data_IF_568057141772
#
_entry.id   IF_568057141772
#
_cell.length_a   1.000
_cell.length_b   1.000
_cell.length_c   1.000
_cell.angle_alpha   90.00
_cell.angle_beta   90.00
_cell.angle_gamma   90.00
#
_symmetry.space_group_name_H-M   'P 1'
#
loop_
_entity.id
_entity.type
_entity.pdbx_description
1 polymer ?
#
# COMPACT_ATOMS: atom_id res chain seq x y z
N UNK A 1 19.71 -13.22 -11.32
CA UNK A 1 18.99 -11.72 -11.76
C UNK A 1 18.39 -11.62 -10.68
N UNK A 2 19.25 -10.33 -9.22
CA UNK A 2 18.68 -9.66 -8.76
C UNK A 2 17.24 -9.24 -8.85
N UNK A 3 16.30 -10.12 -7.74
CA UNK A 3 15.33 -9.57 -7.96
C UNK A 3 14.83 -8.43 -7.50
N UNK A 4 14.89 -7.52 -8.22
CA UNK A 4 14.56 -5.98 -7.34
C UNK A 4 13.55 -5.95 -6.42
N UNK A 5 12.96 -5.31 -5.47
CA UNK A 5 12.79 -5.30 -4.69
C UNK A 5 10.96 -4.04 -5.14
N UNK A 6 10.17 -4.64 -5.13
CA UNK A 6 9.02 -3.57 -5.53
C UNK A 6 8.11 -2.79 -4.56
N UNK A 7 8.22 -1.49 -4.39
CA UNK A 7 7.35 -0.65 -3.87
C UNK A 7 5.88 -0.36 -4.02
N UNK A 8 4.91 -0.62 -3.39
CA UNK A 8 3.21 -0.56 -4.28
C UNK A 8 2.80 0.52 -3.49
N UNK A 9 2.37 1.16 -3.22
CA UNK A 9 1.56 2.16 -2.35
C UNK A 9 0.00 1.98 -2.79
N UNK A 10 -0.71 1.76 -1.79
CA UNK A 10 -2.26 1.80 -1.18
C UNK A 10 -2.87 2.84 -1.17
N UNK A 11 -3.55 3.65 -1.95
CA UNK A 11 -4.04 4.83 -2.53
C UNK A 11 -5.37 5.15 -2.59
N UNK A 12 -5.95 5.62 -1.67
CA UNK A 12 -6.85 6.11 -2.04
C UNK A 12 -7.52 7.78 -0.76
N UNK A 13 -8.09 8.71 -1.52
CA UNK A 13 -8.86 9.92 -0.73
C UNK A 13 -9.63 9.22 0.52
N UNK A 14 -10.52 8.70 -0.27
CA UNK A 14 -12.22 7.81 0.51
C UNK A 14 -11.38 6.96 1.88
N UNK A 15 -11.86 7.67 2.77
CA UNK A 15 -11.58 6.89 3.75
C UNK A 15 -12.31 5.51 3.81
N UNK A 16 -12.22 4.29 4.87
CA UNK A 16 -12.78 3.10 4.71
C UNK A 16 -12.93 2.59 3.45
N UNK A 17 -11.87 2.43 2.33
CA UNK A 17 -12.25 1.98 1.05
C UNK A 17 -11.43 0.67 1.05
N UNK A 18 -11.10 0.23 2.51
CA UNK A 18 -10.06 -1.21 2.96
C UNK A 18 -8.63 -0.81 2.51
N UNK A 19 -7.80 0.02 2.20
CA UNK A 19 -6.69 0.45 1.95
C UNK A 19 -5.79 -0.43 3.19
N UNK A 20 -5.70 -0.36 4.43
CA UNK A 20 -5.01 -1.14 5.69
C UNK A 20 -5.49 -2.80 5.20
N UNK A 21 -7.38 -2.88 5.09
CA UNK A 21 -7.23 -4.36 5.17
C UNK A 21 -6.69 -5.06 4.22
N UNK A 22 -6.57 -4.24 2.79
CA UNK A 22 -5.51 -5.11 1.94
C UNK A 22 -3.89 -4.92 1.84
N UNK A 23 -3.72 -3.66 2.48
CA UNK A 23 -2.39 -3.99 2.97
C UNK A 23 -2.23 -4.98 3.71
N UNK A 24 -2.37 -5.22 4.87
CA UNK A 24 -2.35 -6.59 5.83
C UNK A 24 -2.58 -7.78 5.49
N UNK A 25 -4.04 -8.09 4.19
CA UNK A 25 -4.01 -9.20 3.44
C UNK A 25 -3.48 -9.81 2.52
N UNK A 26 -3.13 -8.71 1.75
CA UNK A 26 -2.43 -8.64 0.52
C UNK A 26 -1.05 -9.08 0.60
N UNK A 27 -0.13 -8.10 2.04
CA UNK A 27 1.44 -8.57 2.20
C UNK A 27 1.33 -10.39 3.09
N UNK A 28 0.06 -10.71 3.53
CA UNK A 28 0.27 -12.10 4.22
C UNK A 28 0.04 -13.26 3.01
N UNK A 29 -0.76 -12.66 1.85
CA UNK A 29 -1.29 -14.02 0.93
C UNK A 29 0.53 -13.34 0.25
N UNK A 30 0.86 -12.40 -0.11
CA UNK A 30 2.34 -12.66 -0.55
C UNK A 30 3.44 -13.39 0.14
N UNK A 31 3.30 -13.26 1.76
CA UNK A 31 4.27 -13.89 2.57
C UNK A 31 4.46 -15.50 2.20
N UNK A 32 2.62 -15.94 2.33
CA UNK A 32 2.47 -17.53 2.35
C UNK A 32 3.08 -17.77 0.73
N UNK A 33 3.48 -16.84 -0.23
CA UNK A 33 3.44 -17.37 -1.38
C UNK A 33 5.35 -17.45 -1.38
N UNK A 34 5.94 -17.22 -0.40
CA UNK A 34 7.48 -17.42 0.09
C UNK A 34 8.06 -15.94 -0.56
N UNK A 35 7.86 -14.98 -0.08
CA UNK A 35 7.80 -13.27 -0.50
C UNK A 35 8.51 -12.86 0.46
N UNK A 36 9.54 -12.39 0.81
CA UNK A 36 9.93 -11.32 2.14
C UNK A 36 8.99 -9.96 1.56
N UNK A 37 8.24 -9.71 2.54
CA UNK A 37 7.33 -8.61 2.54
C UNK A 37 7.04 -7.51 4.07
N UNK A 38 7.60 -6.42 3.48
CA UNK A 38 7.83 -5.23 4.17
C UNK A 38 6.06 -4.11 4.03
N UNK A 39 5.53 -4.26 5.41
CA UNK A 39 4.66 -3.45 5.63
C UNK A 39 4.97 -2.09 5.70
N UNK A 40 4.34 -0.45 5.71
CA UNK A 40 5.32 0.85 6.19
C UNK A 40 3.65 1.37 6.34
N UNK A 41 3.47 1.56 7.49
CA UNK A 41 1.99 2.07 8.12
C UNK A 41 2.38 3.48 7.88
N UNK A 42 2.07 4.56 6.32
CA UNK A 42 2.28 5.86 6.24
C UNK A 42 1.05 6.25 7.13
N UNK A 43 0.44 6.19 8.03
CA UNK A 43 -1.28 6.93 8.50
C UNK A 43 -0.90 7.11 10.03
N UNK A 44 -1.05 8.45 10.18
CA UNK A 44 -0.75 9.12 11.84
C UNK A 44 -2.05 8.29 12.70
N UNK A 45 -2.63 7.56 12.20
CA UNK A 45 -3.83 7.03 12.91
C UNK A 45 -3.56 5.56 13.23
N UNK A 46 -2.03 5.01 12.95
CA UNK A 46 -1.87 3.77 13.13
C UNK A 46 -2.67 2.52 13.21
N UNK A 47 -3.54 2.85 11.65
CA UNK A 47 -4.52 1.28 11.44
C UNK A 47 -4.06 0.33 11.27
N UNK A 48 -2.59 0.42 10.30
CA UNK A 48 -1.94 -0.90 10.29
C UNK A 48 -1.05 -1.46 11.37
N UNK A 49 -1.03 -0.85 11.86
CA UNK A 49 -0.41 -0.75 13.00
C UNK A 49 -0.94 -1.54 14.06
N UNK A 50 -1.87 -1.02 14.40
CA UNK A 50 -3.01 -1.80 15.32
C UNK A 50 -3.57 -3.28 14.84
N UNK A 51 -3.93 -3.11 13.45
CA UNK A 51 -4.02 -4.49 12.96
C UNK A 51 -2.99 -5.27 12.70
N UNK A 52 -2.15 -5.18 13.20
CA UNK A 52 -0.54 -6.23 12.94
C UNK A 52 -0.58 -6.37 14.64
N UNK A 53 -1.67 -6.20 15.61
CA UNK A 53 -0.55 -6.74 16.73
C UNK A 53 -0.37 -5.46 17.91
N UNK A 54 -0.27 -4.37 17.27
CA UNK A 54 0.82 -3.54 18.06
C UNK A 54 -0.66 -2.47 18.65
N UNK A 55 -0.32 -3.10 20.08
CA UNK A 55 -1.61 -2.21 20.81
C UNK A 55 -2.18 -0.94 20.96
N UNK A 56 -0.97 -0.31 21.74
CA UNK A 56 0.22 1.00 21.80
C UNK A 56 0.70 1.66 20.93
N UNK A 57 0.64 2.17 19.41
CA UNK A 57 1.32 2.15 18.55
C UNK A 57 2.54 3.94 19.03
N UNK A 58 1.35 4.46 20.09
CA UNK A 58 2.34 5.38 21.09
C UNK A 58 3.05 5.50 22.12
N UNK A 59 3.08 4.31 22.20
CA UNK A 59 4.23 3.64 23.41
C UNK A 59 5.70 3.28 22.45
N UNK A 60 5.40 3.03 21.47
CA UNK A 60 6.79 2.56 20.49
C UNK A 60 7.81 4.21 20.05
N UNK A 61 9.46 3.42 20.58
CA UNK A 61 10.12 4.22 20.34
C UNK A 61 10.89 5.01 18.98
N UNK A 62 10.42 3.88 18.35
CA UNK A 62 10.95 3.96 16.86
C UNK A 62 10.19 3.08 16.36
N UNK A 63 9.70 4.39 14.82
CA UNK A 63 8.42 4.34 14.03
C UNK A 63 8.84 5.00 13.19
N UNK A 64 7.74 4.66 12.13
CA UNK A 64 7.94 5.71 10.68
C UNK A 64 8.56 7.00 10.90
N UNK A 65 7.76 7.76 11.80
CA UNK A 65 8.06 9.01 12.14
C UNK A 65 9.88 9.33 12.16
N UNK A 66 10.03 8.40 13.63
CA UNK A 66 11.50 8.82 13.58
C UNK A 66 12.60 8.22 12.82
N UNK A 67 12.21 7.33 11.81
CA UNK A 67 13.11 6.96 10.66
C UNK A 67 12.95 8.09 9.58
N UNK A 68 11.81 8.87 9.13
CA UNK A 68 11.93 9.83 8.57
C UNK A 68 12.21 11.41 9.06
N UNK A 69 12.33 11.35 10.16
CA UNK A 69 13.10 12.57 11.14
C UNK A 69 14.68 12.86 11.33
N UNK A 70 14.83 11.80 11.17
CA UNK A 70 16.72 11.31 11.28
C UNK A 70 17.06 11.39 9.34
N UNK A 71 16.26 11.31 8.45
CA UNK A 71 16.10 11.36 6.60
C UNK A 71 16.39 13.08 6.88
N UNK A 72 15.10 13.43 7.21
CA UNK A 72 15.11 15.10 7.63
C UNK A 72 16.22 16.14 7.87
N UNK A 73 17.27 15.69 9.03
CA UNK A 73 18.25 16.16 9.76
C UNK A 73 19.69 16.07 9.37
N UNK A 74 19.54 14.70 8.28
CA UNK A 74 20.84 14.24 7.45
C UNK A 74 21.52 13.68 8.42
N UNK A 75 21.20 13.26 9.53
CA UNK A 75 22.24 12.23 10.42
C UNK A 75 22.65 11.19 9.60
N UNK A 76 23.71 10.33 10.01
CA UNK A 76 23.78 9.03 9.53
C UNK A 76 22.93 8.36 10.01
N UNK A 77 22.04 7.28 9.30
CA UNK A 77 21.13 6.61 9.45
C UNK A 77 21.89 5.90 10.57
N UNK A 78 21.37 4.71 11.76
CA UNK A 78 21.97 4.16 12.25
C UNK A 78 21.61 2.70 12.20
N UNK A 79 21.71 2.21 11.69
CA UNK A 79 20.98 0.76 11.54
C UNK A 79 20.65 -0.10 12.19
N UNK A 80 20.80 0.08 14.02
CA UNK A 80 20.58 -0.21 14.77
C UNK A 80 18.55 0.34 14.95
N UNK A 81 18.61 1.95 14.16
CA UNK A 81 17.66 2.70 14.71
C UNK A 81 16.55 1.70 13.54
N UNK A 82 16.91 1.56 12.58
CA UNK A 82 16.27 0.72 11.32
C UNK A 82 15.79 -0.90 12.17
N UNK A 83 16.37 -1.39 12.25
CA UNK A 83 16.37 -2.91 12.95
C UNK A 83 15.49 -2.93 13.63
N UNK A 84 15.48 -1.79 15.33
CA UNK A 84 14.70 -1.47 16.51
C UNK A 84 13.04 -1.44 15.55
N UNK A 85 12.87 0.03 14.60
CA UNK A 85 11.92 0.23 14.01
C UNK A 85 10.67 -0.84 13.44
N UNK A 86 11.54 -2.55 13.08
CA UNK A 86 11.19 -3.20 12.28
C UNK A 86 9.99 -4.02 13.51
N UNK A 87 9.21 -4.57 13.23
CA UNK A 87 8.18 -5.91 13.60
C UNK A 87 7.90 -6.39 12.90
N UNK A 88 8.04 -7.87 13.19
CA UNK A 88 7.43 -8.81 12.80
C UNK A 88 5.38 -9.40 12.80
N UNK A 89 5.02 -9.74 11.69
CA UNK A 89 3.46 -9.89 11.95
C UNK A 89 3.23 -10.99 11.17
N UNK A 90 2.65 -12.23 11.43
CA UNK A 90 2.78 -13.34 11.13
C UNK A 90 4.00 -13.23 9.45
N UNK A 91 3.37 -14.12 8.84
CA UNK A 91 4.20 -13.85 7.45
C UNK A 91 5.32 -12.97 6.86
N UNK A 92 4.64 -11.79 7.97
CA UNK A 92 5.71 -10.24 6.80
C UNK A 92 6.27 -9.62 8.30
N UNK A 93 6.70 -8.26 7.49
CA UNK A 93 7.09 -7.82 8.46
C UNK A 93 6.68 -5.97 8.10
N UNK A 94 6.64 -5.10 9.61
CA UNK A 94 6.06 -3.74 9.37
C UNK A 94 6.64 -3.00 9.74
N UNK A 95 6.78 -1.52 9.42
CA UNK A 95 7.33 -0.36 9.78
C UNK A 95 6.10 0.20 10.68
N UNK A 96 5.65 0.37 12.00
CA UNK A 96 4.85 1.20 12.00
C UNK A 96 4.93 2.60 12.32
N UNK A 97 3.70 3.28 12.40
CA UNK A 97 3.36 4.50 12.98
C UNK A 97 2.88 4.62 14.30
N UNK A 98 2.84 5.67 14.26
CA UNK A 98 2.13 6.53 15.65
C UNK A 98 2.08 8.20 15.46
N UNK A 99 0.92 8.46 16.28
CA UNK A 99 0.59 9.76 16.29
C UNK A 99 1.50 10.82 15.86
N UNK A 100 3.59 10.77 16.10
CA UNK A 100 3.98 11.58 15.63
C UNK A 100 4.46 11.79 14.57
N UNK A 101 3.75 10.99 13.66
CA UNK A 101 3.86 10.94 12.34
C UNK A 101 3.09 12.56 11.95
N UNK A 102 2.09 12.74 12.52
CA UNK A 102 1.59 14.04 12.12
C UNK A 102 2.35 15.07 12.20
N UNK A 103 3.35 15.48 12.99
CA UNK A 103 4.34 16.04 13.26
C UNK A 103 5.31 16.22 12.61
N UNK A 104 5.74 14.79 12.01
CA UNK A 104 6.45 14.63 10.84
C UNK A 104 6.07 14.96 9.85
N UNK A 105 4.74 15.02 9.56
CA UNK A 105 4.03 15.53 8.25
C UNK A 105 4.34 17.39 8.24
N UNK A 106 3.62 17.85 8.98
CA UNK A 106 4.34 18.81 9.09
C UNK A 106 5.61 19.68 9.02
N UNK A 107 6.66 19.09 9.72
CA UNK A 107 8.06 19.24 9.15
C UNK A 107 8.15 19.45 8.15
N UNK A 108 7.53 18.67 7.14
CA UNK A 108 8.25 17.96 5.78
C UNK A 108 8.00 19.55 5.01
N UNK A 109 7.11 20.66 5.27
CA UNK A 109 7.02 21.62 4.75
C UNK A 109 8.23 22.27 4.95
N UNK A 110 8.86 22.49 5.57
CA UNK A 110 10.19 23.39 5.56
C UNK A 110 11.54 22.21 5.44
N UNK A 111 11.38 21.37 5.13
CA UNK A 111 12.41 20.00 4.35
C UNK A 111 12.63 20.54 2.89
N UNK A 112 14.19 19.80 2.21
CA UNK A 112 14.44 20.29 1.00
C UNK A 112 14.00 18.90 0.57
N UNK A 113 13.95 18.62 -0.79
CA UNK A 113 13.05 17.63 -1.46
C UNK A 113 12.47 16.82 -0.80
N UNK A 114 10.83 17.38 0.38
CA UNK A 114 10.41 17.06 0.98
C UNK A 114 9.64 16.22 0.40
N UNK A 115 9.05 16.15 -0.70
CA UNK A 115 8.46 14.61 -1.48
C UNK A 115 9.61 13.41 -1.31
N UNK A 116 10.36 13.48 -1.45
CA UNK A 116 11.33 12.25 -1.58
C UNK A 116 12.05 11.66 -0.06
N UNK A 117 11.47 12.38 0.83
CA UNK A 117 11.93 12.00 2.28
C UNK A 117 11.72 10.58 2.61
N UNK A 118 10.17 10.03 2.56
CA UNK A 118 10.14 8.21 2.34
C UNK A 118 10.93 7.63 1.68
N UNK A 119 10.95 7.89 0.46
CA UNK A 119 11.83 7.53 -0.58
C UNK A 119 13.07 7.20 0.06
N UNK A 120 13.76 8.04 0.32
CA UNK A 120 14.85 8.11 0.48
C UNK A 120 14.70 6.88 2.01
N UNK A 121 13.93 7.64 3.30
CA UNK A 121 13.94 6.35 4.10
C UNK A 121 14.01 5.15 4.05
N UNK A 122 13.07 4.41 3.09
CA UNK A 122 12.85 3.26 2.42
C UNK A 122 14.08 2.70 1.28
N UNK A 123 14.48 3.23 0.88
CA UNK A 123 15.42 2.83 -0.36
C UNK A 123 16.82 1.74 0.32
N UNK A 124 17.26 1.65 1.54
CA UNK A 124 18.29 1.24 1.81
C UNK A 124 17.57 -0.27 2.30
N UNK A 125 16.35 -0.05 2.83
CA UNK A 125 15.21 -1.41 3.08
C UNK A 125 15.43 -2.49 1.64
N UNK A 126 15.48 -1.64 0.46
CA UNK A 126 14.67 -2.40 -0.82
C UNK A 126 15.67 -3.90 -1.11
N UNK A 127 16.88 -3.81 -0.51
CA UNK A 127 17.78 -4.89 -0.75
C UNK A 127 17.68 -5.99 0.26
N UNK A 128 16.78 -5.99 1.49
CA UNK A 128 16.18 -7.14 2.16
C UNK A 128 14.97 -7.41 2.14
N UNK A 129 13.94 -7.32 0.84
CA UNK A 129 12.85 -7.54 0.70
C UNK A 129 11.91 -7.66 -0.47
N UNK A 130 11.50 -8.78 -1.27
CA UNK A 130 10.94 -8.60 -2.69
C UNK A 130 10.06 -7.44 -2.69
N UNK A 131 9.05 -7.43 -1.84
CA UNK A 131 7.74 -6.49 -2.03
C UNK A 131 7.55 -5.52 -0.72
N UNK A 132 7.76 -3.96 -0.73
CA UNK A 132 7.47 -2.94 0.36
C UNK A 132 5.78 -2.63 -0.01
N UNK A 133 4.74 -2.69 0.56
CA UNK A 133 3.60 -2.40 0.57
C UNK A 133 3.29 -0.92 1.46
N UNK A 134 2.95 -0.08 1.42
CA UNK A 134 2.87 1.52 1.67
C UNK A 134 1.28 1.49 2.07
N UNK A 135 0.62 2.00 3.10
CA UNK A 135 -0.63 1.93 3.62
C UNK A 135 -0.79 3.35 3.87
N UNK A 136 -1.59 4.12 2.93
CA UNK A 136 -1.76 5.28 2.90
C UNK A 136 -2.58 5.90 4.08
N UNK A 137 -2.18 7.67 4.24
CA UNK A 137 -3.66 8.09 5.16
C UNK A 137 -4.71 8.25 3.46
N UNK A 138 -6.06 8.39 4.36
CA UNK A 138 -7.47 8.97 3.43
C UNK A 138 -7.05 10.37 3.27
N UNK A 139 -6.03 11.18 2.54
CA UNK A 139 -5.75 12.10 1.42
C UNK A 139 -4.90 12.34 0.56
N UNK A 140 -4.86 13.89 0.22
CA UNK A 140 -4.05 14.02 -0.45
C UNK A 140 -2.70 14.59 0.26
N UNK A 141 -2.71 14.01 1.29
CA UNK A 141 -0.92 15.29 1.92
C UNK A 141 -0.05 15.37 1.44
N UNK A 142 1.22 15.50 2.05
CA UNK A 142 2.48 15.33 2.37
C UNK A 142 3.01 13.98 2.31
N UNK A 143 2.20 13.25 3.21
CA UNK A 143 2.82 11.12 3.59
C UNK A 143 1.84 11.05 1.90
N UNK A 144 1.04 11.27 1.54
CA UNK A 144 0.31 10.09 0.48
C UNK A 144 1.45 10.75 -0.71
N UNK A 145 1.58 12.06 -1.12
CA UNK A 145 2.99 12.54 -2.20
C UNK A 145 3.92 11.68 -1.80
N UNK A 146 4.79 11.86 -0.35
CA UNK A 146 5.72 10.85 -0.33
C UNK A 146 5.44 8.92 -0.82
N UNK A 147 4.57 9.16 -0.22
CA UNK A 147 4.38 7.40 -0.46
C UNK A 147 4.15 7.33 -2.03
N UNK A 148 3.43 8.12 -2.70
CA UNK A 148 3.62 7.93 -4.66
C UNK A 148 5.18 8.08 -4.97
N UNK A 149 5.78 9.03 -4.28
CA UNK A 149 7.17 9.17 -4.92
C UNK A 149 7.97 8.03 -4.19
N UNK A 150 7.81 7.42 -3.43
CA UNK A 150 8.72 6.18 -2.93
C UNK A 150 8.18 4.99 -3.93
N UNK A 151 7.12 4.77 -4.04
CA UNK A 151 6.56 3.38 -4.93
C UNK A 151 6.84 3.77 -6.52
N UNK A 152 6.97 2.17 -6.76
CA UNK A 152 7.35 1.96 -8.12
C UNK A 152 5.62 1.91 -8.61
N UNK A 153 4.61 1.48 -8.26
CA UNK A 153 3.37 1.15 -8.62
C UNK A 153 2.38 1.63 -7.74
N UNK A 154 1.48 1.85 -7.78
CA UNK A 154 -0.47 1.94 -7.00
C UNK A 154 -1.25 0.97 -7.02
N UNK A 155 -1.97 0.45 -5.95
CA UNK A 155 -2.72 -0.65 -6.19
C UNK A 155 -3.93 0.74 -5.42
N UNK A 156 -5.20 0.78 -5.95
CA UNK A 156 -6.26 2.03 -5.65
C UNK A 156 -7.63 0.95 -5.55
N UNK A 157 -7.37 0.69 -4.19
CA UNK A 157 -8.41 -0.28 -3.05
C UNK A 157 -9.64 1.49 -3.41
N UNK A 158 -11.04 0.29 -3.81
CA UNK A 158 -12.48 1.32 -4.43
C UNK A 158 -13.40 0.32 -4.03
N UNK A 159 -14.61 1.23 -3.40
CA UNK A 159 -15.52 0.78 -3.18
C UNK A 159 -16.48 0.86 -4.09
N UNK A 160 -17.77 -0.22 -4.64
CA UNK A 160 -18.81 0.13 -5.64
C UNK A 160 -19.70 1.11 -5.48
N UNK A 161 -19.05 2.53 -5.38
CA UNK A 161 -20.35 3.36 -4.71
C UNK A 161 -20.06 4.95 -6.04
N UNK A 162 -21.03 5.35 -5.94
CA UNK A 162 -21.26 6.50 -7.22
C UNK A 162 -19.74 7.61 -6.35
N UNK A 163 -19.70 7.76 -5.26
CA UNK A 163 -18.94 8.80 -4.60
C UNK A 163 -17.61 8.07 -4.44
N UNK A 164 -17.21 7.29 -4.46
CA UNK A 164 -15.68 6.38 -5.01
C UNK A 164 -15.19 6.41 -6.16
N UNK A 165 -16.26 6.44 -7.28
CA UNK A 165 -16.15 6.82 -8.52
C UNK A 165 -15.28 8.09 -8.41
N UNK A 166 -16.07 9.44 -8.32
CA UNK A 166 -15.94 10.86 -8.68
C UNK A 166 -14.71 11.07 -7.55
N UNK A 167 -14.30 10.13 -6.78
CA UNK A 167 -12.90 11.05 -5.83
C UNK A 167 -11.77 9.96 -6.45
N UNK A 168 -12.22 8.86 -7.04
CA UNK A 168 -11.02 7.86 -8.42
C UNK A 168 -10.57 9.06 -9.00
N UNK A 169 -10.89 10.22 -9.78
CA UNK A 169 -10.64 10.67 -10.70
C UNK A 169 -9.37 11.96 -10.41
N UNK A 170 -9.72 12.81 -8.86
CA UNK A 170 -9.18 13.46 -8.48
C UNK A 170 -8.09 12.76 -8.14
N UNK A 171 -7.52 11.50 -7.54
CA UNK A 171 -6.43 10.60 -7.02
C UNK A 171 -5.84 10.27 -8.64
N UNK A 172 -6.73 10.07 -9.85
CA UNK A 172 -5.76 9.62 -10.50
C UNK A 172 -4.97 10.95 -11.19
N UNK A 173 -5.27 12.30 -10.62
CA UNK A 173 -4.94 13.41 -11.39
C UNK A 173 -3.66 13.52 -10.66
N UNK A 174 -3.69 13.40 -9.28
CA UNK A 174 -2.41 13.93 -8.60
C UNK A 174 -1.31 12.67 -8.70
N UNK A 175 -1.69 11.24 -9.04
CA UNK A 175 -0.92 10.78 -9.51
C UNK A 175 -0.27 10.65 -10.97
N UNK A 176 -0.76 11.60 -11.90
CA UNK A 176 -0.87 11.91 -13.34
C UNK A 176 0.16 13.18 -12.67
N UNK A 177 -0.07 14.02 -11.95
CA UNK A 177 1.05 15.32 -11.52
C UNK A 177 2.06 14.33 -10.93
N UNK A 178 2.33 13.72 -9.97
CA UNK A 178 3.76 12.81 -9.68
C UNK A 178 4.55 12.51 -10.45
N UNK A 179 3.59 11.51 -11.43
CA UNK A 179 3.89 10.96 -12.27
C UNK A 179 4.97 12.01 -13.59
N UNK A 180 4.92 13.16 -13.57
CA UNK A 180 5.04 14.15 -14.87
C UNK A 180 6.38 14.80 -14.76
N UNK A 181 5.88 14.80 -13.01
CA UNK A 181 6.93 15.88 -12.33
C UNK A 181 7.55 15.46 -11.51
N UNK A 182 8.00 14.38 -10.76
CA UNK A 182 8.63 14.15 -9.44
C UNK A 182 8.98 12.51 -9.70
N UNK A 183 8.32 11.46 -9.92
CA UNK A 183 8.17 9.85 -10.30
C UNK A 183 7.74 9.79 -11.37
N UNK A 184 8.69 9.58 -12.63
CA UNK A 184 8.25 9.41 -14.25
C UNK A 184 7.93 7.79 -14.32
N UNK A 185 8.46 7.10 -13.56
CA UNK A 185 8.77 5.66 -13.13
C UNK A 185 7.19 4.96 -12.83
N UNK A 186 6.33 5.81 -11.84
CA UNK A 186 5.47 5.61 -11.59
C UNK A 186 4.25 4.99 -12.42
N UNK A 187 3.79 4.13 -12.03
CA UNK A 187 2.77 2.92 -12.36
C UNK A 187 1.65 2.83 -11.87
N UNK A 188 0.48 2.64 -12.33
CA UNK A 188 -0.63 1.95 -11.85
C UNK A 188 -0.79 0.76 -11.79
N UNK A 189 -0.54 -0.24 -10.98
CA UNK A 189 -1.04 -1.50 -11.10
C UNK A 189 -3.21 -2.13 -11.39
N UNK A 190 -3.02 -0.83 -10.75
CA UNK A 190 -4.72 -1.35 -11.30
C UNK A 190 -6.06 -0.65 -10.08
N UNK A 191 -7.07 -0.74 -10.37
CA UNK A 191 -8.24 0.10 -9.17
C UNK A 191 -8.99 -1.77 -8.75
N UNK A 192 -8.92 -1.57 -7.57
CA UNK A 192 -9.24 -3.16 -6.69
C UNK A 192 -10.80 -2.46 -6.32
N UNK A 193 -11.35 -3.54 -6.96
CA UNK A 193 -13.11 -3.40 -6.16
C UNK A 193 -13.10 -4.20 -4.65
N UNK A 194 -13.02 -2.93 -3.44
CA UNK A 194 -13.36 -3.77 -2.23
C UNK A 194 -14.78 -3.80 -1.87
N UNK A 195 -14.96 -4.35 -0.75
CA UNK A 195 -16.55 -3.99 -0.05
C UNK A 195 -17.44 -4.66 -1.29
N UNK A 196 -17.18 -5.64 -2.49
CA UNK A 196 -18.00 -5.98 -2.46
C UNK A 196 -19.19 -6.64 -2.48
N UNK A 197 -20.61 -6.00 -2.51
CA UNK A 197 -21.64 -7.14 -2.58
C UNK A 197 -22.28 -7.23 -3.78
N UNK A 198 -22.11 -8.70 -4.43
CA UNK A 198 -22.33 -9.24 -5.70
C UNK A 198 -23.66 -9.59 -5.79
N UNK A 199 -24.71 -8.93 -4.73
CA UNK A 199 -26.37 -9.31 -4.53
C UNK A 199 -26.43 -8.21 -4.98
N UNK A 200 -26.38 -7.19 -5.24
CA UNK A 200 -26.71 -6.04 -5.38
C UNK A 200 -26.65 -5.85 -6.88
N UNK A 201 -27.59 -5.20 -7.53
CA UNK A 201 -27.78 -4.31 -8.54
C UNK A 201 -26.70 -3.50 -8.92
N UNK A 202 -26.78 -2.55 -7.63
CA UNK A 202 -26.23 -1.24 -7.87
C UNK A 202 -24.47 -1.55 -7.95
N UNK A 203 -23.92 -2.48 -7.29
CA UNK A 203 -22.20 -2.80 -7.22
C UNK A 203 -21.91 -3.33 -8.15
N UNK A 204 -22.41 -4.39 -8.74
CA UNK A 204 -21.97 -4.69 -10.22
C UNK A 204 -22.45 -3.74 -11.56
N UNK A 205 -23.88 -2.88 -11.58
CA UNK A 205 -23.50 -1.88 -12.24
C UNK A 205 -22.22 -0.43 -12.09
N UNK A 206 -21.68 -0.36 -10.66
CA UNK A 206 -20.96 0.58 -11.15
C UNK A 206 -19.58 0.28 -11.12
N UNK A 207 -19.74 -1.33 -10.78
CA UNK A 207 -18.37 -1.92 -10.77
C UNK A 207 -18.12 -2.43 -12.77
N UNK A 208 -18.90 -2.52 -13.62
CA UNK A 208 -19.49 -2.95 -14.85
C UNK A 208 -18.63 -0.91 -15.65
N UNK A 209 -19.51 -0.38 -15.26
CA UNK A 209 -19.35 1.24 -15.98
C UNK A 209 -18.00 1.21 -15.37
N UNK A 210 -17.32 0.85 -14.37
CA UNK A 210 -15.62 1.14 -14.15
C UNK A 210 -14.72 0.31 -14.72
N UNK A 211 -14.81 -0.46 -15.11
CA UNK A 211 -14.26 -1.10 -16.49
C UNK A 211 -14.33 -0.93 -17.37
N UNK A 212 -15.59 -0.30 -18.03
CA UNK A 212 -15.95 0.21 -19.52
C UNK A 212 -15.44 1.56 -19.59
N UNK A 213 -15.23 2.26 -18.34
CA UNK A 213 -14.69 3.90 -18.30
C UNK A 213 -12.86 3.92 -18.66
N UNK A 214 -12.44 2.77 -16.98
CA UNK A 214 -11.22 2.71 -17.24
C UNK A 214 -10.56 1.88 -17.73
N UNK A 215 -11.13 0.97 -18.53
CA UNK A 215 -10.24 -0.93 -18.71
C UNK A 215 -9.71 -0.31 -19.94
N UNK A 216 -9.93 0.56 -20.79
CA UNK A 216 -9.20 1.07 -22.06
C UNK A 216 -7.78 1.42 -21.49
N UNK A 217 -7.12 2.75 -20.49
CA UNK A 217 -6.17 3.13 -19.74
C UNK A 217 -5.48 2.55 -18.86
N UNK A 218 -6.69 2.52 -17.50
CA UNK A 218 -6.35 1.92 -16.13
C UNK A 218 -6.98 0.10 -15.77
N UNK A 219 -6.12 -0.67 -15.53
CA UNK A 219 -5.85 -1.70 -14.72
C UNK A 219 -6.88 -2.25 -13.78
N UNK A 220 -8.46 -2.51 -14.77
CA UNK A 220 -8.80 -2.88 -13.13
C UNK A 220 -8.98 -4.90 -12.68
N UNK A 221 -8.56 -5.03 -11.33
CA UNK A 221 -7.98 -6.13 -11.43
C UNK A 221 -9.46 -7.07 -11.22
N UNK A 222 -9.22 -8.22 -11.85
CA UNK A 222 -10.12 -9.44 -12.19
C UNK A 222 -10.78 -9.63 -10.73
N UNK A 223 -10.04 -9.85 -9.69
CA UNK A 223 -10.55 -10.44 -8.52
C UNK A 223 -11.11 -9.03 -7.88
N UNK A 224 -12.55 -9.03 -7.41
CA UNK A 224 -12.82 -8.22 -6.23
C UNK A 224 -12.81 -8.73 -4.84
N UNK A 225 -12.96 -8.10 -3.78
CA UNK A 225 -12.70 -8.17 -2.45
C UNK A 225 -14.14 -8.23 -2.24
N UNK A 226 -14.61 -9.28 -1.76
CA UNK A 226 -16.28 -9.55 -0.72
C UNK A 226 -16.43 -8.49 0.18
N UNK A 227 -17.88 -8.27 0.82
CA UNK A 227 -17.93 -7.39 1.81
C UNK A 227 -18.35 -8.61 2.94
N UNK A 228 -17.54 -8.36 4.13
CA UNK A 228 -17.82 -9.77 5.28
C UNK A 228 -17.48 -8.76 6.61
N UNK A 229 -18.06 -9.78 7.31
CA UNK A 229 -18.17 -8.98 8.72
C UNK A 229 -16.73 -9.87 9.11
N UNK A 230 -15.91 -10.98 9.10
CA UNK A 230 -15.37 -11.34 9.46
C UNK A 230 -14.20 -10.63 9.31
N UNK A 231 -14.10 -10.05 7.89
CA UNK A 231 -12.86 -9.25 7.57
C UNK A 231 -13.40 -7.49 8.43
N UNK A 232 -14.11 -7.24 9.07
CA UNK A 232 -14.15 -6.18 10.21
C UNK A 232 -14.17 -6.64 10.92
N UNK A 233 -13.68 -7.73 11.56
CA UNK A 233 -13.29 -8.24 12.91
C UNK A 233 -12.21 -7.97 13.15
N UNK A 234 -11.17 -8.19 11.95
CA UNK A 234 -9.83 -8.85 11.65
C UNK A 234 -9.02 -7.50 12.46
N UNK A 235 -9.13 -6.53 12.06
CA UNK A 235 -7.75 -4.95 12.79
C UNK A 235 -8.33 -5.26 14.39
N UNK A 236 -9.60 -5.63 15.03
CA UNK A 236 -9.86 -5.67 16.83
C UNK A 236 -9.57 -7.09 17.29
N UNK A 237 -9.27 -7.99 16.66
CA UNK A 237 -8.33 -9.33 17.48
C UNK A 237 -6.44 -9.34 16.84
N UNK A 238 -6.12 -8.00 16.20
CA UNK A 238 -5.30 -8.12 15.49
C UNK A 238 -4.45 -9.55 14.72
N UNK A 239 -5.60 -9.69 13.71
CA UNK A 239 -5.20 -11.35 12.81
C UNK A 239 -5.41 -11.05 11.50
N UNK A 240 -4.91 -11.49 10.36
CA UNK A 240 -4.72 -11.24 9.25
C UNK A 240 -6.18 -11.97 8.69
N UNK A 241 -7.13 -12.25 7.50
CA UNK A 241 -8.27 -13.03 7.15
C UNK A 241 -7.54 -14.71 7.20
N UNK A 242 -6.26 -14.42 7.04
CA UNK A 242 -5.70 -15.93 6.93
C UNK A 242 -6.08 -16.76 8.08
N UNK A 243 -5.70 -15.72 9.66
CA UNK A 243 -5.89 -16.50 10.54
C UNK A 243 -7.48 -16.85 11.14
N UNK A 244 -7.70 -15.27 10.74
CA UNK A 244 -9.40 -15.26 11.24
C UNK A 244 -9.97 -16.12 11.04
N UNK A 245 -10.36 -16.18 9.43
CA UNK A 245 -11.67 -16.99 8.81
C UNK A 245 -10.21 -17.70 7.41
N UNK A 246 -9.66 -18.47 7.47
CA UNK A 246 -8.76 -19.27 6.63
C UNK A 246 -9.70 -19.73 5.20
N UNK A 247 -11.00 -20.38 5.22
CA UNK A 247 -11.73 -21.10 4.37
C UNK A 247 -12.36 -19.63 3.70
N UNK A 248 -12.28 -18.44 4.21
CA UNK A 248 -13.47 -17.32 3.95
C UNK A 248 -13.32 -17.15 2.66
N UNK A 249 -14.59 -16.33 1.82
CA UNK A 249 -14.16 -15.82 0.64
C UNK A 249 -13.74 -14.61 0.73
N UNK A 250 -13.03 -14.20 1.25
CA UNK A 250 -11.86 -12.28 1.51
C UNK A 250 -10.81 -13.08 1.62
N UNK A 251 -10.50 -14.67 2.15
CA UNK A 251 -9.13 -15.18 2.10
C UNK A 251 -9.21 -15.27 0.50
N UNK A 252 -9.48 -16.37 -0.02
CA UNK A 252 -9.58 -17.12 -1.16
C UNK A 252 -9.50 -15.53 -2.04
N UNK A 253 -10.23 -14.55 -1.91
CA UNK A 253 -10.51 -13.13 -2.86
C UNK A 253 -9.21 -12.62 -2.86
N UNK A 254 -7.98 -12.56 -1.54
CA UNK A 254 -6.30 -12.16 -1.43
C UNK A 254 -5.26 -12.78 -1.77
N UNK A 255 -5.57 -14.61 -1.32
CA UNK A 255 -4.91 -15.17 -2.17
C UNK A 255 -5.09 -15.38 -3.57
N UNK A 256 -6.40 -15.15 -4.32
CA UNK A 256 -6.31 -14.53 -5.81
C UNK A 256 -5.17 -13.20 -6.71
N UNK A 257 -5.46 -12.32 -5.82
CA UNK A 257 -5.00 -11.35 -5.88
C UNK A 257 -3.33 -10.89 -6.28
N UNK A 258 -3.20 -11.83 -4.96
CA UNK A 258 -1.59 -12.04 -4.81
C UNK A 258 -1.08 -12.39 -6.03
N UNK A 259 -1.90 -13.51 -6.40
CA UNK A 259 -1.13 -14.01 -7.98
C UNK A 259 -1.36 -13.25 -8.78
N UNK A 260 -2.17 -12.02 -8.86
CA UNK A 260 -2.71 -11.12 -10.27
C UNK A 260 -1.72 -10.65 -10.07
N UNK A 261 -1.02 -9.86 -8.51
CA UNK A 261 -0.30 -9.10 -8.44
C UNK A 261 0.58 -9.32 -8.96
N UNK A 262 1.49 -10.24 -8.49
CA UNK A 262 2.80 -11.38 -9.42
C UNK A 262 2.86 -11.18 -10.40
N UNK A 263 1.94 -11.73 -11.48
CA UNK A 263 1.71 -12.02 -12.67
C UNK A 263 1.68 -10.56 -13.29
N UNK A 264 0.89 -9.06 -12.77
CA UNK A 264 1.79 -7.87 -13.23
C UNK A 264 2.70 -7.62 -13.33
N UNK A 265 3.88 -7.91 -12.09
CA UNK A 265 5.18 -7.97 -11.92
C UNK A 265 6.20 -8.47 -13.30
N UNK A 266 5.80 -9.68 -13.50
CA UNK A 266 6.47 -10.55 -14.31
C UNK A 266 6.21 -10.04 -15.96
N UNK A 267 5.12 -9.43 -16.13
CA UNK A 267 5.34 -8.91 -17.55
C UNK A 267 5.94 -7.41 -17.52
N UNK A 268 5.87 -6.93 -16.48
CA UNK A 268 6.95 -5.37 -16.51
C UNK A 268 7.51 -5.68 -16.52
N UNK A 269 8.61 -6.51 -15.87
CA UNK A 269 10.51 -7.40 -16.22
C UNK A 269 10.56 -7.96 -17.45
N UNK A 270 9.37 -8.61 -18.16
CA UNK A 270 9.96 -8.77 -19.47
C UNK A 270 9.79 -7.34 -20.58
N UNK A 271 9.20 -7.02 -20.32
CA UNK A 271 8.87 -5.82 -20.80
C UNK A 271 10.01 -4.69 -21.00
N UNK A 272 10.80 -4.84 -19.92
CA UNK A 272 12.25 -3.81 -19.56
C UNK A 272 13.45 -4.42 -20.34
N UNK A 273 13.09 -5.74 -21.07
CA UNK A 273 14.25 -6.64 -21.30
C UNK A 273 14.42 -5.39 -22.30
N UNK A 274 15.93 -4.96 -22.75
CA UNK A 274 16.32 -4.77 -24.13
C UNK A 274 16.19 -5.31 -25.05
N UNK A 275 15.26 -5.42 -26.19
CA UNK A 275 15.86 -6.22 -27.22
C UNK A 275 17.08 -6.75 -28.02
N UNK A 276 17.81 -7.89 -27.27
CA UNK A 276 19.39 -7.74 -27.99
C UNK A 276 19.56 -7.72 -29.16
N UNK A 277 20.53 -6.45 -29.16
CA UNK A 277 21.25 -6.52 -30.44
C UNK A 277 22.05 -8.19 -30.60
N UNK A 278 21.26 -8.35 -31.94
CA UNK A 278 21.87 -10.11 -32.31
C UNK A 278 23.80 -9.36 -33.29
#
# INVERSE_FOLDING_TARGET
MENKCKVIALANQKGGVGKTTTAVNLGVALGQMGKKVLLVDADAQSSLSRSCKINDPDALETTLSELMSYEMTGEDKDYILINNSIKQFETVYLIPSNISLSGTETTLFNCMSRESVLKRTIEPLRQNYDIILIDCMPSLGMMTINALVAADSVIIPCEPSFLSVKGLDLLLHSISKIKRQINPELTIDGVLMTMVDSRTINAREITGALREAMGININVFNIEIPRSVRATECPNVGESIFTHDPGGKVAEAYAKLSREVIGLERKTQVRSRPYGVR
#
